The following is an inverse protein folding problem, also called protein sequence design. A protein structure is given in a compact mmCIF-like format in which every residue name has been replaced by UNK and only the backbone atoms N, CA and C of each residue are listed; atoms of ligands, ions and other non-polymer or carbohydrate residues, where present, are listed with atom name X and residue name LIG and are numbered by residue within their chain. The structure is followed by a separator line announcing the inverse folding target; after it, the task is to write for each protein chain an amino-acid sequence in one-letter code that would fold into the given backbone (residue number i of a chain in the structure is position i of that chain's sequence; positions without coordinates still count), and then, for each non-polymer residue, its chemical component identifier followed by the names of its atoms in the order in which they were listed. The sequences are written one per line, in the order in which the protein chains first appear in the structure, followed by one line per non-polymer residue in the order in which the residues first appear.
data_IF_938598469359
#
_entry.id   IF_938598469359
#
_cell.length_a   1.000
_cell.length_b   1.000
_cell.length_c   1.000
_cell.angle_alpha   90.00
_cell.angle_beta   90.00
_cell.angle_gamma   90.00
#
_symmetry.space_group_name_H-M   'P 1'
#
loop_
_entity.id
_entity.type
_entity.pdbx_description
1 polymer ?
#
# COMPACT_ATOMS: atom_id res chain seq x y z
N UNK A 1 17.50 -4.48 1.51
CA UNK A 1 16.74 -3.90 1.25
C UNK A 1 15.34 -5.34 1.23
N UNK A 2 14.30 -5.26 2.65
CA UNK A 2 13.67 -6.64 2.74
C UNK A 2 12.79 -6.94 1.61
N UNK A 3 12.16 -8.11 1.53
CA UNK A 3 12.13 -8.95 0.33
C UNK A 3 10.61 -8.68 0.80
N UNK A 4 10.28 -8.56 2.07
CA UNK A 4 8.44 -8.12 2.74
C UNK A 4 8.34 -6.43 2.62
N UNK A 5 9.14 -5.67 2.57
CA UNK A 5 9.04 -4.18 1.98
C UNK A 5 8.84 -4.26 0.63
N UNK A 6 9.41 -4.51 -0.28
CA UNK A 6 9.12 -5.17 -1.87
C UNK A 6 8.16 -5.58 -2.23
N UNK A 7 7.36 -6.23 -1.48
CA UNK A 7 6.02 -6.96 -1.43
C UNK A 7 4.85 -6.19 -0.89
N UNK A 8 5.15 -5.34 -0.12
CA UNK A 8 4.10 -4.32 0.84
C UNK A 8 4.26 -2.87 -0.47
N UNK A 9 5.23 -2.96 -1.26
CA UNK A 9 5.59 -1.68 -1.79
C UNK A 9 4.23 -2.10 -3.45
N UNK A 10 4.86 -3.15 -3.97
CA UNK A 10 3.90 -3.69 -4.90
C UNK A 10 2.62 -3.53 -4.61
N UNK A 11 2.38 -4.19 -3.54
CA UNK A 11 0.38 -4.07 -2.89
C UNK A 11 -0.30 -2.97 -2.91
N UNK A 12 0.93 -2.24 -2.47
CA UNK A 12 0.33 -0.46 -2.22
C UNK A 12 0.15 0.02 -3.37
N UNK A 13 0.88 -0.27 -4.88
CA UNK A 13 0.77 0.52 -5.95
C UNK A 13 -0.17 -0.98 -7.20
N UNK A 14 -0.93 -1.41 -6.68
CA UNK A 14 -1.80 -2.56 -7.20
C UNK A 14 -2.96 -1.84 -6.71
N UNK A 15 -2.98 -1.22 -5.44
CA UNK A 15 -4.32 -1.44 -4.87
C UNK A 15 -4.53 0.00 -5.77
N UNK A 16 -3.25 0.95 -6.05
CA UNK A 16 -3.95 2.41 -6.57
C UNK A 16 -4.02 2.36 -7.86
N UNK A 17 -3.36 1.09 -8.54
CA UNK A 17 -3.74 0.79 -9.98
C UNK A 17 -5.25 0.50 -10.29
N UNK A 18 -6.10 -0.22 -9.28
CA UNK A 18 -7.25 -0.82 -9.20
C UNK A 18 -8.50 0.55 -8.79
N UNK A 19 -7.39 1.35 -7.91
CA UNK A 19 -8.85 2.83 -7.86
C UNK A 19 -8.12 3.50 -8.58
N UNK A 20 -7.05 3.63 -9.64
CA UNK A 20 -7.42 4.32 -10.80
C UNK A 20 -8.03 3.87 -12.29
N UNK A 21 -8.41 2.63 -12.35
CA UNK A 21 -9.16 1.58 -12.98
C UNK A 21 -10.60 1.82 -12.74
N UNK A 22 -11.12 2.34 -11.46
CA UNK A 22 -12.47 2.13 -11.02
C UNK A 22 -12.77 3.35 -11.15
N UNK A 23 -11.94 4.44 -11.25
CA UNK A 23 -12.15 6.07 -11.07
C UNK A 23 -12.22 6.45 -12.85
N UNK A 24 -12.09 6.12 -13.73
CA UNK A 24 -12.00 5.83 -15.20
C UNK A 24 -13.59 5.10 -15.60
N UNK A 25 -13.52 3.92 -14.74
CA UNK A 25 -14.89 3.09 -14.99
C UNK A 25 -16.38 4.06 -14.66
N UNK A 26 -16.11 4.74 -13.83
CA UNK A 26 -16.93 5.68 -13.41
C UNK A 26 -17.22 7.33 -14.47
N UNK A 27 -16.92 7.44 -15.25
CA UNK A 27 -16.61 8.57 -16.10
C UNK A 27 -17.62 8.33 -17.58
N UNK A 28 -18.08 6.70 -17.72
CA UNK A 28 -19.29 6.82 -18.61
C UNK A 28 -20.26 7.71 -18.38
N UNK A 29 -20.56 8.39 -19.95
CA UNK A 29 -21.94 9.15 -19.61
C UNK A 29 -23.26 8.49 -19.92
N UNK A 30 -23.46 7.85 -18.76
CA UNK A 30 -24.88 7.24 -18.64
C UNK A 30 -25.78 7.97 -17.46
N UNK A 31 -26.65 8.50 -18.12
CA UNK A 31 -28.03 8.73 -17.22
C UNK A 31 -28.79 7.70 -16.52
N UNK A 32 -28.94 7.03 -15.56
CA UNK A 32 -29.54 6.29 -14.52
C UNK A 32 -29.63 6.14 -13.12
N UNK A 33 -30.58 6.34 -12.38
CA UNK A 33 -30.31 5.70 -11.26
C UNK A 33 -29.82 4.33 -10.59
N UNK A 34 -28.95 3.82 -11.66
CA UNK A 34 -28.59 2.56 -11.97
C UNK A 34 -26.97 3.38 -11.79
N UNK A 35 -26.82 4.14 -12.67
CA UNK A 35 -25.33 4.67 -13.02
C UNK A 35 -25.07 5.58 -11.83
N UNK A 36 -26.07 6.33 -11.44
CA UNK A 36 -25.65 7.02 -9.79
C UNK A 36 -25.49 6.46 -8.82
N UNK A 37 -26.10 5.24 -8.91
CA UNK A 37 -25.89 4.02 -7.18
C UNK A 37 -24.24 3.23 -7.89
N UNK A 38 -23.74 3.20 -9.25
CA UNK A 38 -22.75 2.47 -9.00
C UNK A 38 -21.80 3.43 -8.99
N UNK A 39 -22.37 4.86 -8.92
CA UNK A 39 -20.81 6.19 -9.06
C UNK A 39 -20.78 6.42 -7.12
N UNK A 40 -21.73 6.47 -7.06
CA UNK A 40 -21.56 6.12 -5.40
C UNK A 40 -20.86 5.38 -4.90
N UNK A 41 -21.51 3.94 -4.75
CA UNK A 41 -20.51 2.78 -4.36
C UNK A 41 -19.06 2.94 -4.81
N UNK A 42 -18.46 3.10 -6.35
CA UNK A 42 -17.50 2.99 -6.67
C UNK A 42 -16.63 4.31 -6.34
N UNK A 43 -16.95 5.41 -5.92
CA UNK A 43 -16.49 6.21 -5.08
C UNK A 43 -16.22 5.97 -3.14
N UNK A 44 -17.21 5.36 -3.19
CA UNK A 44 -17.27 4.39 -0.98
C UNK A 44 -15.64 3.29 -1.42
N UNK A 45 -15.41 2.62 -2.64
CA UNK A 45 -14.56 1.79 -2.92
C UNK A 45 -13.08 2.47 -3.15
N UNK A 46 -13.37 3.50 -3.84
CA UNK A 46 -12.39 4.20 -4.40
C UNK A 46 -11.62 5.11 -2.91
N UNK A 47 -12.31 5.32 -1.85
CA UNK A 47 -11.70 5.45 -0.35
C UNK A 47 -11.35 4.56 0.32
N UNK A 48 -11.74 3.62 0.27
CA UNK A 48 -11.62 2.24 0.82
C UNK A 48 -10.17 2.09 0.27
N UNK A 49 -9.83 1.66 -1.01
CA UNK A 49 -8.37 1.22 -1.53
C UNK A 49 -7.58 2.54 -1.33
N UNK A 50 -7.64 3.56 -1.27
CA UNK A 50 -6.97 4.42 -0.88
C UNK A 50 -6.29 4.72 0.35
N UNK A 51 -7.41 4.28 1.55
CA UNK A 51 -7.10 3.85 2.71
C UNK A 51 -6.09 2.88 3.19
N UNK A 52 -6.72 1.63 2.22
CA UNK A 52 -5.74 0.11 2.46
C UNK A 52 -4.46 0.31 1.37
N UNK A 53 -4.41 1.46 0.50
CA UNK A 53 -3.04 1.23 -0.01
C UNK A 53 -1.91 1.98 0.94
N UNK A 54 -2.42 3.63 1.47
CA UNK A 54 -1.53 4.39 2.74
C UNK A 54 -1.56 3.37 3.42
N UNK A 55 -1.94 2.55 4.27
CA UNK A 55 -2.04 1.23 5.24
C UNK A 55 -0.71 0.33 5.06
N UNK A 56 -0.78 -0.02 4.08
CA UNK A 56 -0.01 -0.94 3.03
C UNK A 56 1.49 -0.25 3.09
N UNK A 57 1.36 1.14 2.64
CA UNK A 57 3.07 1.53 2.14
C UNK A 57 3.08 2.21 4.11
N UNK A 58 2.67 2.72 5.04
CA UNK A 58 3.06 2.71 6.25
C UNK A 58 3.50 1.38 6.79
N UNK A 59 3.19 0.36 6.61
CA UNK A 59 3.22 -1.12 6.55
C UNK A 59 4.92 -1.70 6.31
N UNK A 60 4.96 -1.51 4.77
CA UNK A 60 6.10 -1.50 4.26
C UNK A 60 7.78 -0.26 4.87
N UNK A 61 7.19 0.57 5.35
CA UNK A 61 8.15 1.63 5.98
C UNK A 61 8.99 1.26 7.33
N UNK A 62 7.95 0.56 7.82
CA UNK A 62 8.23 -0.02 9.15
C UNK A 62 8.90 -1.06 8.71
N UNK A 63 8.80 -2.08 8.00
CA UNK A 63 9.32 -3.08 7.56
C UNK A 63 11.10 -3.03 7.41
N UNK A 64 10.94 -1.78 6.65
CA UNK A 64 12.31 -1.64 5.39
C UNK A 64 13.18 -0.96 7.08
N UNK A 65 12.19 0.19 7.72
CA UNK A 65 12.93 0.81 9.17
C UNK A 65 13.04 -0.54 10.27
N UNK A 66 12.62 -1.45 10.29
CA UNK A 66 12.92 -2.27 11.09
C UNK A 66 14.46 -3.63 10.59
N UNK A 67 14.38 -3.60 9.48
CA UNK A 67 15.06 -4.72 8.21
C UNK A 67 16.59 -3.89 8.03
N UNK A 68 16.37 -2.55 8.29
CA UNK A 68 17.58 -1.33 8.40
C UNK A 68 18.35 -1.88 9.41
N UNK A 69 17.60 -1.74 10.72
CA UNK A 69 18.09 -2.08 12.77
C UNK A 69 18.77 -3.54 12.51
N UNK A 70 17.71 -4.74 11.72
CA UNK A 70 19.05 -5.67 11.96
C UNK A 70 19.85 -5.82 11.33
N UNK A 71 19.98 -4.75 10.08
CA UNK A 71 21.44 -5.18 9.21
C UNK A 71 22.63 -4.11 9.66
N UNK A 72 21.95 -3.40 10.63
CA UNK A 72 22.88 -2.52 11.29
C UNK A 72 23.26 -3.61 12.56
N UNK A 73 22.50 -4.04 13.63
CA UNK A 73 22.98 -4.91 14.49
C UNK A 73 24.15 -6.02 13.91
N UNK A 74 23.77 -6.78 13.04
CA UNK A 74 24.54 -7.73 12.31
C UNK A 74 26.07 -7.53 12.14
N UNK A 75 26.08 -6.15 11.73
CA UNK A 75 26.92 -5.30 11.17
C UNK A 75 27.88 -5.02 12.08
N UNK A 76 27.32 -4.82 13.58
CA UNK A 76 28.40 -4.57 14.64
C UNK A 76 28.99 -6.00 15.64
N UNK A 77 28.44 -7.10 14.47
CA UNK A 77 28.86 -8.18 15.65
C UNK A 77 28.23 -8.72 16.86
N UNK A 78 28.30 -9.78 17.18
CA UNK A 78 28.38 -9.95 18.86
C UNK A 78 29.16 -9.23 19.13
N UNK A 79 29.03 -8.36 20.35
CA UNK A 79 29.73 -7.47 21.13
C UNK A 79 29.91 -8.75 22.11
N UNK A 80 30.91 -9.16 22.15
CA UNK A 80 32.46 -9.55 22.90
C UNK A 80 31.89 -8.39 23.72
N UNK A 81 31.51 -8.22 25.02
CA UNK A 81 32.31 -7.40 26.09
C UNK A 81 33.67 -8.01 26.32
N UNK A 82 34.29 -7.36 25.96
CA UNK A 82 35.83 -7.51 26.14
C UNK A 82 36.24 -7.80 27.88
N UNK A 83 36.71 -8.16 28.33
CA UNK A 83 37.91 -8.68 28.11
C UNK A 83 38.76 -7.82 29.10
#
# INVERSE_FOLDING_TARGET
MSALAARLSRLAGELENIRARLAAATRLEWESKAAEAFRQEAALRAAELAAASSEVRVAGDYVAAYARVLESLAARGPGIPGG
#
